data_IF_631152062469
#
_entry.id   IF_631152062469
#
_cell.length_a   1.000
_cell.length_b   1.000
_cell.length_c   1.000
_cell.angle_alpha   90.00
_cell.angle_beta   90.00
_cell.angle_gamma   90.00
#
_symmetry.space_group_name_H-M   'P 1'
#
loop_
_entity.id
_entity.type
_entity.pdbx_description
1 polymer ?
#
# COMPACT_ATOMS: atom_id res chain seq x y z
N UNK A 1 30.46 21.58 -7.73
CA UNK A 1 29.58 20.84 -7.85
C UNK A 1 28.81 20.81 -6.36
N UNK A 2 27.87 20.89 -6.05
CA UNK A 2 27.00 20.78 -4.51
C UNK A 2 26.89 19.32 -4.45
N UNK A 3 27.25 18.87 -3.41
CA UNK A 3 26.86 17.15 -3.02
C UNK A 3 25.42 17.18 -2.75
N UNK A 4 25.02 16.06 -3.10
CA UNK A 4 23.54 15.43 -2.76
C UNK A 4 23.23 15.90 -1.38
N UNK A 5 24.19 15.78 -0.47
CA UNK A 5 23.55 16.22 0.93
C UNK A 5 24.03 17.57 1.09
N UNK A 6 24.61 18.54 0.90
CA UNK A 6 23.68 19.64 0.44
C UNK A 6 22.86 20.37 0.24
N UNK A 7 22.45 19.44 -0.91
CA UNK A 7 20.96 19.99 -1.59
C UNK A 7 19.79 19.60 -0.24
N UNK A 8 19.94 18.34 0.20
CA UNK A 8 19.17 17.88 0.95
C UNK A 8 19.10 18.41 2.43
N UNK A 9 20.09 19.47 2.95
CA UNK A 9 20.38 19.87 3.82
C UNK A 9 19.85 21.61 3.53
N UNK A 10 19.81 22.00 2.70
CA UNK A 10 19.35 23.33 2.07
C UNK A 10 17.81 23.06 1.85
N UNK A 11 17.15 22.01 1.62
CA UNK A 11 15.91 21.70 1.67
C UNK A 11 15.33 21.82 3.03
N UNK A 12 15.64 20.95 3.77
CA UNK A 12 15.27 20.85 5.62
C UNK A 12 15.23 22.13 5.87
N UNK A 13 16.09 22.79 5.81
CA UNK A 13 16.67 24.24 6.19
C UNK A 13 15.11 24.54 5.92
N UNK A 14 14.89 24.84 4.02
CA UNK A 14 13.83 25.42 3.55
C UNK A 14 12.75 25.51 4.47
N UNK A 15 12.52 23.62 4.49
CA UNK A 15 11.14 23.44 5.15
C UNK A 15 11.00 24.12 6.49
N UNK A 16 12.40 23.82 7.63
CA UNK A 16 11.68 23.97 9.03
C UNK A 16 11.92 25.54 8.99
N UNK A 17 11.76 26.18 8.11
CA UNK A 17 11.84 28.13 8.36
C UNK A 17 10.72 28.25 7.87
N UNK A 18 10.00 27.54 7.42
CA UNK A 18 8.37 27.62 6.86
C UNK A 18 7.36 26.87 7.65
N UNK A 19 7.50 26.03 7.95
CA UNK A 19 6.82 25.08 9.23
C UNK A 19 6.39 25.88 10.50
N UNK A 20 7.21 26.56 10.64
CA UNK A 20 7.13 27.25 12.26
C UNK A 20 5.99 27.59 12.82
N UNK A 21 4.71 27.53 12.44
CA UNK A 21 3.21 28.24 12.82
C UNK A 21 2.51 26.70 12.71
N UNK A 22 2.51 26.03 11.50
CA UNK A 22 1.97 25.35 11.72
C UNK A 22 2.03 23.93 13.07
N UNK A 23 0.80 23.63 13.33
CA UNK A 23 0.70 22.63 14.29
C UNK A 23 0.17 21.06 13.95
N UNK A 24 -0.38 21.02 12.85
CA UNK A 24 -0.88 19.71 12.30
C UNK A 24 -0.33 18.85 11.16
N UNK A 25 -0.05 17.61 10.96
CA UNK A 25 0.64 16.83 9.53
C UNK A 25 0.85 17.61 8.75
N UNK A 26 1.54 17.62 7.82
CA UNK A 26 1.93 18.45 6.80
C UNK A 26 2.44 17.11 5.32
N UNK A 27 1.77 17.52 4.14
CA UNK A 27 2.13 16.64 3.42
C UNK A 27 3.82 17.07 2.79
N UNK A 28 4.69 15.85 2.85
CA UNK A 28 5.84 15.75 2.62
C UNK A 28 6.42 16.14 1.06
N UNK A 29 5.73 15.41 0.85
CA UNK A 29 5.58 15.23 -0.67
C UNK A 29 5.53 17.15 -1.32
N UNK A 30 4.43 17.73 -1.34
CA UNK A 30 4.11 19.23 -1.46
C UNK A 30 5.16 19.89 -0.99
N UNK A 31 5.81 19.54 0.40
CA UNK A 31 7.09 20.45 0.51
C UNK A 31 8.13 20.40 -0.02
N UNK A 32 8.48 19.00 -0.58
CA UNK A 32 9.49 18.85 -1.33
C UNK A 32 8.96 19.36 -2.86
N UNK A 33 8.21 19.59 -3.23
CA UNK A 33 8.01 19.83 -4.75
C UNK A 33 7.99 21.93 -4.54
N UNK A 34 8.07 22.22 -3.16
CA UNK A 34 8.43 23.72 -2.84
C UNK A 34 10.07 23.34 -2.63
N UNK A 35 10.27 22.89 -2.24
CA UNK A 35 12.06 22.94 -1.65
C UNK A 35 12.85 22.67 -2.47
N UNK A 36 12.64 21.41 -3.66
CA UNK A 36 13.44 21.58 -5.45
C UNK A 36 14.36 22.40 -6.14
N UNK A 37 13.39 23.81 -5.73
CA UNK A 37 13.93 24.55 -6.62
C UNK A 37 14.48 25.63 -5.96
N UNK A 38 14.50 25.77 -4.53
CA UNK A 38 15.45 26.47 -3.44
C UNK A 38 16.40 25.47 -3.70
N UNK A 39 16.78 24.38 -3.32
CA UNK A 39 17.59 23.42 -3.34
C UNK A 39 18.11 22.89 -4.90
N UNK A 40 18.14 23.59 -6.03
CA UNK A 40 18.47 23.55 -6.96
C UNK A 40 18.38 21.61 -7.69
N UNK A 41 17.78 21.07 -6.61
CA UNK A 41 17.45 19.57 -7.41
C UNK A 41 16.62 19.59 -8.45
N UNK A 42 17.20 18.81 -8.95
CA UNK A 42 16.96 18.54 -10.70
C UNK A 42 15.93 17.08 -10.79
N UNK A 43 15.70 16.49 -9.88
CA UNK A 43 14.96 15.23 -9.90
C UNK A 43 13.22 15.40 -9.69
N UNK A 44 12.90 14.68 -9.50
CA UNK A 44 11.28 14.20 -9.25
C UNK A 44 11.12 14.53 -7.42
N UNK A 45 9.98 15.03 -7.58
CA UNK A 45 9.83 15.67 -5.97
C UNK A 45 9.50 14.19 -4.97
N UNK A 46 8.86 13.15 -5.58
CA UNK A 46 8.59 11.76 -5.07
C UNK A 46 10.36 11.34 -4.63
N UNK A 47 10.94 10.85 -5.57
CA UNK A 47 12.27 11.01 -5.77
C UNK A 47 13.07 11.79 -4.52
N UNK A 48 12.93 13.01 -4.25
CA UNK A 48 13.30 13.77 -3.39
C UNK A 48 12.75 13.70 -1.88
N UNK A 49 11.44 13.43 -2.21
CA UNK A 49 11.07 13.29 -0.43
C UNK A 49 11.22 12.02 -0.11
N UNK A 50 11.59 10.73 -0.78
CA UNK A 50 12.29 9.30 -0.16
C UNK A 50 13.63 9.51 0.34
N UNK A 51 14.53 10.48 0.18
CA UNK A 51 15.37 11.27 0.21
C UNK A 51 15.37 11.66 1.87
N UNK A 52 14.72 13.09 1.54
CA UNK A 52 14.37 13.98 3.00
C UNK A 52 13.98 12.56 3.83
N UNK A 53 13.16 11.70 3.48
CA UNK A 53 12.67 10.78 4.38
C UNK A 53 13.38 10.23 5.55
N UNK A 54 14.26 9.49 4.28
CA UNK A 54 15.34 8.97 4.74
C UNK A 54 16.20 9.54 6.32
N UNK A 55 16.55 10.65 5.99
CA UNK A 55 17.33 11.54 6.60
C UNK A 55 17.29 12.40 7.71
N UNK A 56 15.36 12.22 7.63
CA UNK A 56 14.68 12.92 9.05
C UNK A 56 14.26 11.63 9.97
N UNK A 57 14.85 10.04 9.38
CA UNK A 57 14.50 9.26 10.09
C UNK A 57 15.59 9.05 11.31
N UNK A 58 17.05 9.93 10.88
CA UNK A 58 18.08 9.96 11.61
C UNK A 58 18.10 11.32 12.38
N UNK A 59 17.14 12.02 12.80
CA UNK A 59 17.03 13.66 12.35
C UNK A 59 18.42 13.62 13.82
N UNK A 60 18.66 13.04 14.92
CA UNK A 60 19.54 13.53 15.62
C UNK A 60 20.91 13.80 14.93
N UNK A 61 21.18 12.96 13.90
CA UNK A 61 22.33 13.53 12.83
C UNK A 61 22.44 15.03 12.07
N UNK A 62 21.51 15.37 12.01
CA UNK A 62 21.09 16.54 11.21
C UNK A 62 22.05 17.67 12.25
N UNK A 63 22.94 18.43 11.62
CA UNK A 63 23.42 19.85 11.94
C UNK A 63 23.21 20.89 11.94
N UNK A 64 22.94 21.92 12.75
CA UNK A 64 23.10 23.31 12.41
C UNK A 64 21.66 23.49 12.58
N UNK A 65 20.71 22.30 13.48
CA UNK A 65 19.12 22.54 13.69
C UNK A 65 18.94 22.53 15.60
N UNK A 66 18.55 23.52 15.77
CA UNK A 66 17.52 23.42 17.70
C UNK A 66 17.11 22.02 17.49
N UNK A 67 16.74 21.49 18.92
CA UNK A 67 16.30 20.22 19.39
C UNK A 67 14.58 20.59 18.60
N UNK A 68 14.09 21.57 19.12
CA UNK A 68 12.86 22.10 18.82
C UNK A 68 12.73 22.27 17.04
N UNK A 69 13.61 22.60 16.59
CA UNK A 69 13.37 22.57 14.85
C UNK A 69 13.11 20.98 14.63
N UNK A 70 14.38 19.93 15.10
CA UNK A 70 14.31 18.93 15.05
C UNK A 70 12.97 17.96 15.39
N UNK A 71 12.29 18.43 16.90
CA UNK A 71 11.40 17.57 17.22
C UNK A 71 10.09 18.05 16.17
N UNK A 72 9.84 19.42 15.69
CA UNK A 72 8.82 19.88 15.08
C UNK A 72 8.83 19.31 13.63
N UNK A 73 10.19 19.16 13.38
CA UNK A 73 9.97 18.69 11.55
C UNK A 73 9.82 17.09 11.44
N UNK A 74 10.26 16.75 12.94
CA UNK A 74 9.40 14.82 13.13
C UNK A 74 7.86 14.85 13.21
N UNK A 75 7.57 15.76 13.91
CA UNK A 75 5.94 15.55 14.18
C UNK A 75 5.38 16.18 13.19
N UNK A 76 5.86 17.30 12.56
CA UNK A 76 5.14 18.20 10.85
C UNK A 76 5.06 16.87 9.91
N UNK A 77 6.14 16.13 9.84
CA UNK A 77 6.07 15.33 8.84
C UNK A 77 6.01 13.63 8.79
N UNK A 78 5.57 13.36 10.32
CA UNK A 78 5.21 12.72 10.63
C UNK A 78 6.08 11.42 10.86
N UNK A 79 7.32 11.59 11.04
CA UNK A 79 8.52 10.46 10.86
C UNK A 79 8.42 9.90 12.30
N UNK A 80 8.42 8.33 12.25
CA UNK A 80 8.99 8.18 13.33
C UNK A 80 10.18 8.40 14.20
N UNK A 81 9.90 8.18 15.72
CA UNK A 81 11.20 8.66 16.34
C UNK A 81 11.99 7.50 16.69
N UNK A 82 13.62 7.76 16.21
CA UNK A 82 14.46 6.85 16.71
C UNK A 82 14.69 6.56 18.16
N UNK A 83 15.19 5.41 19.08
CA UNK A 83 15.15 5.46 20.23
C UNK A 83 16.36 6.89 20.76
N UNK A 84 17.39 6.86 19.77
CA UNK A 84 18.47 7.53 20.40
C UNK A 84 18.27 9.12 20.22
N UNK A 85 16.96 9.70 18.72
CA UNK A 85 16.47 11.27 19.60
C UNK A 85 15.63 11.17 20.31
N UNK A 86 14.62 10.28 20.80
CA UNK A 86 13.68 10.05 21.85
C UNK A 86 14.47 10.24 23.47
N UNK A 87 16.15 9.64 23.54
CA UNK A 87 16.30 9.79 24.96
C UNK A 87 16.92 11.02 24.65
N UNK A 88 17.39 12.05 23.36
CA UNK A 88 17.80 13.22 23.62
C UNK A 88 16.75 13.94 24.42
N UNK A 89 15.79 13.79 23.72
CA UNK A 89 14.18 14.84 24.38
C UNK A 89 14.23 14.31 25.83
N UNK A 90 13.93 13.66 26.13
CA UNK A 90 13.78 13.08 27.39
C UNK A 90 15.15 13.69 28.65
N UNK A 91 16.33 13.68 27.60
CA UNK A 91 17.14 14.50 28.81
C UNK A 91 17.22 15.48 28.74
N UNK A 92 16.43 16.65 27.64
CA UNK A 92 16.15 17.89 27.49
C UNK A 92 15.04 17.62 28.06
N UNK A 93 14.03 17.24 29.10
CA UNK A 93 13.11 17.49 30.16
C UNK A 93 11.64 17.63 29.22
N UNK A 94 11.90 17.36 28.37
CA UNK A 94 10.81 17.13 27.28
C UNK A 94 9.39 16.04 27.67
N UNK A 95 8.34 16.70 27.39
CA UNK A 95 6.90 15.32 27.84
C UNK A 95 7.12 14.98 25.81
N UNK A 96 6.73 13.41 25.75
CA UNK A 96 7.02 13.20 24.19
C UNK A 96 5.98 11.86 24.53
N UNK A 97 4.49 11.50 24.19
CA UNK A 97 4.21 10.23 23.81
C UNK A 97 3.72 10.24 21.94
N UNK A 98 4.26 8.78 22.02
CA UNK A 98 4.62 8.00 20.91
C UNK A 98 3.23 7.20 20.41
N UNK A 99 2.76 7.08 19.30
CA UNK A 99 1.78 6.00 18.59
C UNK A 99 2.64 4.41 18.52
N UNK A 100 1.64 3.65 18.20
CA UNK A 100 2.34 2.39 18.29
C UNK A 100 3.15 2.47 17.33
N UNK A 101 3.22 2.98 16.14
CA UNK A 101 4.16 3.51 15.05
C UNK A 101 5.03 4.18 15.11
N UNK A 102 5.40 4.43 16.59
CA UNK A 102 6.25 5.42 16.68
C UNK A 102 6.90 7.05 16.43
N UNK A 103 5.59 7.52 16.18
CA UNK A 103 5.14 8.57 15.91
C UNK A 103 4.41 9.55 16.93
N UNK A 104 5.10 10.68 17.02
CA UNK A 104 4.83 11.36 18.09
C UNK A 104 3.38 12.36 18.32
N UNK A 105 2.93 11.66 19.08
CA UNK A 105 0.98 12.04 18.91
C UNK A 105 1.08 13.29 20.11
N UNK A 106 2.08 13.54 21.20
CA UNK A 106 1.57 14.52 21.77
C UNK A 106 3.38 15.21 21.88
N UNK A 107 3.90 16.72 22.01
CA UNK A 107 5.00 16.81 22.59
C UNK A 107 5.03 17.89 23.07
N UNK A 108 5.67 18.28 24.08
CA UNK A 108 5.43 19.59 25.18
C UNK A 108 7.07 19.89 25.38
N UNK A 109 7.58 21.41 25.17
CA UNK A 109 8.61 21.61 25.76
C UNK A 109 9.03 21.55 27.20
N UNK A 110 10.31 21.71 27.94
CA UNK A 110 10.08 21.96 29.31
C UNK A 110 9.56 22.85 29.89
N UNK A 111 9.70 24.17 29.06
CA UNK A 111 9.22 25.71 29.25
C UNK A 111 7.36 25.89 28.99
N UNK A 112 7.32 24.64 28.60
CA UNK A 112 5.71 24.99 27.71
C UNK A 112 5.61 25.56 26.37
N UNK A 113 6.01 26.41 26.25
CA UNK A 113 6.58 27.10 24.85
C UNK A 113 5.93 26.47 23.45
N UNK A 114 6.19 25.46 23.35
CA UNK A 114 6.12 24.82 21.62
C UNK A 114 5.31 23.66 22.34
N UNK A 115 4.21 23.33 22.01
CA UNK A 115 3.31 22.29 22.55
C UNK A 115 2.97 21.75 20.57
N UNK A 116 2.67 20.05 20.50
CA UNK A 116 2.39 19.86 19.15
C UNK A 116 1.48 19.19 19.49
N UNK A 117 0.29 18.61 19.36
CA UNK A 117 -0.62 17.76 19.66
C UNK A 117 -1.72 16.96 18.05
N UNK A 118 -1.82 16.06 17.70
CA UNK A 118 -1.90 15.01 16.57
C UNK A 118 -2.46 13.81 16.60
N UNK A 119 -3.59 13.23 16.36
CA UNK A 119 -3.85 12.01 16.42
C UNK A 119 -2.68 11.44 15.36
N UNK A 120 -2.04 11.97 14.26
CA UNK A 120 -1.33 11.42 13.61
C UNK A 120 -1.80 9.93 12.16
N UNK A 121 -3.10 10.87 11.99
CA UNK A 121 -3.52 9.96 10.78
C UNK A 121 -3.31 10.13 9.49
N UNK A 122 -2.78 9.08 9.17
CA UNK A 122 -2.38 9.27 7.44
C UNK A 122 -3.07 9.89 5.94
N UNK A 123 -4.67 9.82 6.77
CA UNK A 123 -5.55 10.40 5.29
C UNK A 123 -5.66 11.83 5.06
N UNK A 124 -5.24 12.61 6.77
CA UNK A 124 -5.34 13.80 6.84
C UNK A 124 -4.67 14.66 6.66
N UNK A 125 -3.86 14.63 5.82
CA UNK A 125 -2.16 15.62 5.85
C UNK A 125 -2.92 16.85 5.25
N UNK A 126 -1.85 18.10 5.75
CA UNK A 126 -2.14 19.61 5.50
C UNK A 126 -1.35 19.59 4.20
N UNK A 127 -1.48 20.82 3.85
CA UNK A 127 -0.43 21.60 3.14
C UNK A 127 -0.65 23.26 3.13
N UNK A 128 0.41 23.96 4.15
CA UNK A 128 0.36 24.95 4.16
C UNK A 128 -0.64 25.34 5.10
N UNK A 129 -0.84 24.69 6.00
CA UNK A 129 -2.45 24.67 7.16
C UNK A 129 -3.41 24.49 6.13
N UNK A 130 -3.83 24.14 5.10
CA UNK A 130 -5.42 23.63 4.64
C UNK A 130 -5.03 21.81 3.96
N UNK A 131 -6.41 21.18 4.40
CA UNK A 131 -6.62 19.56 3.98
C UNK A 131 -5.97 19.72 3.01
N UNK A 132 -5.52 18.27 2.55
CA UNK A 132 -4.86 18.42 1.43
C UNK A 132 -5.19 16.85 0.98
N UNK A 133 -7.02 16.88 0.33
CA UNK A 133 -6.80 15.44 0.00
C UNK A 133 -6.16 15.01 -1.19
N UNK A 134 -5.61 13.85 -1.48
CA UNK A 134 -5.18 13.40 -2.88
C UNK A 134 -5.83 13.65 -3.82
N UNK A 135 -5.95 14.03 -4.71
CA UNK A 135 -7.11 14.29 -5.55
C UNK A 135 -6.42 12.95 -6.51
N UNK A 136 -7.16 11.95 -6.73
CA UNK A 136 -6.92 10.60 -7.29
C UNK A 136 -7.24 11.33 -8.90
N UNK A 137 -5.97 11.59 -9.38
CA UNK A 137 -5.95 11.50 -10.75
C UNK A 137 -6.87 11.03 -11.61
N UNK A 138 -8.02 11.58 -12.13
CA UNK A 138 -8.85 11.34 -12.45
C UNK A 138 -8.14 11.52 -13.91
N UNK A 139 -7.89 10.63 -14.58
CA UNK A 139 -7.44 10.85 -16.22
C UNK A 139 -9.18 11.65 -16.68
N UNK A 140 -9.40 13.26 -16.85
CA UNK A 140 -10.46 13.36 -17.31
C UNK A 140 -10.29 12.41 -19.11
N UNK A 141 -10.98 12.07 -19.48
CA UNK A 141 -10.26 11.25 -20.63
C UNK A 141 -11.15 12.47 -21.32
N UNK A 142 -10.83 13.54 -21.77
CA UNK A 142 -11.31 14.40 -22.84
C UNK A 142 -11.43 13.66 -24.27
N UNK A 143 -12.81 12.89 -23.91
CA UNK A 143 -13.12 12.42 -24.99
C UNK A 143 -12.94 13.43 -26.51
N UNK A 144 -11.78 13.68 -26.65
CA UNK A 144 -11.05 14.17 -28.33
C UNK A 144 -12.79 13.65 -28.89
N UNK A 145 -12.97 14.34 -29.32
CA UNK A 145 -14.56 14.10 -30.52
C UNK A 145 -13.60 14.47 -32.04
N UNK A 146 -13.78 13.62 -32.61
CA UNK A 146 -13.01 13.32 -33.88
C UNK A 146 -14.37 13.44 -34.62
N UNK A 147 -14.88 14.19 -34.91
CA UNK A 147 -15.82 14.64 -36.33
C UNK A 147 -14.71 14.75 -37.45
N UNK A 148 -14.70 13.52 -37.78
CA UNK A 148 -13.97 13.13 -39.27
C UNK A 148 -14.88 13.83 -40.30
N UNK A 149 -14.84 14.60 -41.28
CA UNK A 149 -15.33 14.88 -42.30
C UNK A 149 -14.55 14.61 -43.19
N UNK A 150 -14.67 14.09 -44.71
CA UNK A 150 -13.29 13.71 -45.98
C UNK A 150 -14.37 14.74 -46.72
N UNK A 151 -13.34 15.36 -47.37
CA UNK A 151 -13.40 15.49 -49.21
C UNK A 151 -12.49 15.66 -49.56
N UNK A 152 -11.49 15.15 -50.43
CA UNK A 152 -10.56 15.41 -51.21
C UNK A 152 -10.69 16.05 -52.78
N UNK A 153 -9.21 16.09 -53.56
CA UNK A 153 -8.27 17.25 -53.36
C UNK A 153 -8.05 18.49 -54.46
N UNK A 154 -7.39 19.31 -54.45
CA UNK A 154 -6.22 19.04 -55.50
C UNK A 154 -4.59 20.19 -55.42
N UNK A 155 -3.66 19.42 -56.06
CA UNK A 155 -2.46 20.49 -56.34
C UNK A 155 -1.28 20.79 -55.37
N UNK A 156 -0.60 20.84 -55.54
CA UNK A 156 0.90 20.85 -56.04
C UNK A 156 1.78 21.50 -54.33
N UNK A 157 2.99 20.56 -53.88
CA UNK A 157 3.82 20.98 -54.29
C UNK A 157 5.02 22.20 -53.98
N UNK A 158 5.34 22.05 -52.90
CA UNK A 158 6.89 22.09 -52.49
C UNK A 158 7.43 21.88 -51.06
N UNK A 159 9.01 21.30 -51.43
CA UNK A 159 9.92 21.05 -50.77
C UNK A 159 10.87 21.55 -49.42
N UNK A 160 11.14 21.45 -48.57
CA UNK A 160 11.95 21.77 -47.80
C UNK A 160 12.09 20.64 -47.04
N UNK A 161 13.73 20.03 -47.09
CA UNK A 161 14.72 19.14 -46.24
C UNK A 161 14.15 19.86 -44.67
N UNK A 162 14.25 18.83 -43.40
CA UNK A 162 14.48 18.72 -42.96
C UNK A 162 14.82 17.37 -42.29
N UNK A 163 16.10 16.84 -42.17
CA UNK A 163 16.31 15.46 -41.43
C UNK A 163 16.54 15.99 -40.17
N UNK A 164 15.33 14.46 -39.94
CA UNK A 164 15.00 14.01 -38.56
C UNK A 164 16.10 12.54 -38.44
N UNK A 165 17.21 12.40 -37.92
CA UNK A 165 17.62 11.25 -37.80
C UNK A 165 16.91 10.01 -36.78
N UNK A 166 16.77 8.76 -37.01
CA UNK A 166 16.26 7.73 -35.25
C UNK A 166 17.55 8.01 -34.21
N UNK A 167 16.77 8.82 -33.15
CA UNK A 167 17.29 8.47 -31.99
C UNK A 167 17.10 6.98 -31.19
N UNK A 168 17.98 6.09 -31.41
CA UNK A 168 17.96 4.83 -31.15
C UNK A 168 19.13 4.40 -29.67
N UNK A 169 18.98 5.09 -28.83
CA UNK A 169 19.34 5.13 -27.44
C UNK A 169 18.93 3.65 -26.65
N UNK A 170 19.55 3.10 -27.04
CA UNK A 170 20.28 1.33 -26.17
C UNK A 170 21.16 1.49 -24.79
N UNK A 171 20.63 1.82 -23.68
CA UNK A 171 21.56 2.03 -22.65
C UNK A 171 22.09 0.05 -22.02
N UNK A 172 23.30 0.19 -22.58
CA UNK A 172 23.82 -0.77 -21.92
C UNK A 172 24.23 -0.27 -20.19
N UNK A 173 23.42 -1.18 -19.35
CA UNK A 173 23.86 -1.31 -17.95
C UNK A 173 25.34 -2.54 -17.93
N UNK A 174 26.88 -2.65 -18.14
CA UNK A 174 27.32 -3.33 -17.69
C UNK A 174 28.41 -2.34 -17.40
N UNK A 175 29.23 -2.89 -16.59
CA UNK A 175 30.46 -2.15 -15.99
C UNK A 175 30.78 -1.53 -14.66
N UNK A 176 31.75 -2.26 -13.48
CA UNK A 176 31.95 -1.14 -12.41
C UNK A 176 31.14 -1.18 -11.29
N UNK A 177 31.73 -1.42 -10.03
CA UNK A 177 33.43 -2.25 -9.41
C UNK A 177 33.11 -3.35 -8.77
N UNK A 178 34.40 -3.96 -8.89
CA UNK A 178 34.65 -5.05 -8.48
C UNK A 178 35.55 -4.46 -7.21
N UNK A 179 35.68 -4.28 -5.97
CA UNK A 179 36.61 -4.22 -5.19
C UNK A 179 36.80 -5.59 -4.54
N UNK A 180 38.30 -5.70 -4.50
CA UNK A 180 39.32 -6.98 -3.98
C UNK A 180 39.67 -6.65 -2.07
N UNK A 181 39.27 -7.87 -1.88
CA UNK A 181 39.77 -7.90 -0.29
C UNK A 181 40.44 -9.67 -0.43
N UNK A 182 41.60 -9.11 -0.25
CA UNK A 182 42.51 -10.49 -0.51
C UNK A 182 42.83 -10.61 1.25
N UNK A 183 42.28 -11.94 1.83
CA UNK A 183 43.08 -12.72 2.38
C UNK A 183 43.86 -12.66 3.56
N UNK A 184 43.64 -13.04 4.91
CA UNK A 184 44.53 -13.49 5.83
C UNK A 184 44.24 -14.58 6.72
N UNK A 185 44.54 -15.64 6.16
CA UNK A 185 44.95 -17.47 6.89
C UNK A 185 44.54 -17.42 7.92
N UNK A 186 43.96 -18.48 8.39
CA UNK A 186 44.22 -19.64 9.27
C UNK A 186 44.56 -19.55 10.80
N UNK A 187 44.18 -19.76 12.43
CA UNK A 187 44.50 -20.82 13.11
C UNK A 187 43.45 -21.92 13.47
N UNK A 188 43.72 -23.00 13.27
CA UNK A 188 43.24 -24.44 14.02
C UNK A 188 42.97 -23.82 15.44
N UNK A 189 41.98 -24.20 16.12
CA UNK A 189 42.34 -25.15 17.45
C UNK A 189 41.03 -26.12 17.71
N UNK A 190 40.78 -27.24 18.14
CA UNK A 190 40.19 -28.66 17.93
C UNK A 190 40.36 -28.76 19.47
N UNK A 191 39.19 -28.21 20.57
CA UNK A 191 38.95 -29.08 21.73
C UNK A 191 37.51 -29.16 21.63
N UNK A 192 36.56 -30.54 21.71
CA UNK A 192 35.87 -31.13 22.98
C UNK A 192 35.66 -30.53 24.29
N UNK A 193 34.26 -30.41 24.53
CA UNK A 193 33.76 -31.14 25.40
C UNK A 193 32.12 -30.53 25.68
N UNK A 194 31.23 -31.73 25.54
CA UNK A 194 30.29 -32.13 26.11
C UNK A 194 30.18 -32.03 27.83
N UNK A 195 28.78 -31.80 28.44
CA UNK A 195 27.76 -31.07 28.36
C UNK A 195 27.65 -30.74 29.81
N UNK A 196 26.89 -29.30 30.25
CA UNK A 196 26.08 -29.12 31.35
C UNK A 196 25.01 -28.81 31.44
N UNK A 197 24.54 -29.26 32.30
CA UNK A 197 23.34 -29.29 32.66
C UNK A 197 22.73 -28.00 33.11
N UNK A 198 21.68 -27.23 33.11
CA UNK A 198 20.62 -26.49 34.32
C UNK A 198 19.85 -25.76 33.41
N UNK A 199 18.74 -26.13 34.14
CA UNK A 199 17.21 -25.30 34.12
C UNK A 199 16.95 -24.89 33.39
N UNK A 200 15.86 -24.71 32.80
CA UNK A 200 14.69 -23.97 31.79
C UNK A 200 13.71 -23.63 33.02
N UNK A 201 13.31 -22.30 33.02
CA UNK A 201 12.30 -22.17 34.15
C UNK A 201 11.37 -21.94 33.44
N UNK A 202 9.76 -22.18 34.27
CA UNK A 202 8.47 -22.16 33.58
C UNK A 202 8.47 -20.95 33.47
N UNK A 203 7.82 -20.64 31.76
CA UNK A 203 7.13 -19.35 31.93
C UNK A 203 5.87 -19.83 30.89
N UNK A 204 4.70 -20.11 31.55
CA UNK A 204 3.50 -20.56 31.19
C UNK A 204 2.86 -19.84 29.74
N UNK A 205 2.78 -20.08 28.85
CA UNK A 205 2.08 -19.18 27.66
C UNK A 205 0.48 -20.30 27.50
N UNK A 206 0.14 -19.88 28.14
CA UNK A 206 -1.35 -20.59 28.10
C UNK A 206 -2.04 -19.88 26.98
N UNK A 207 -2.78 -20.25 25.57
CA UNK A 207 -3.86 -20.25 25.03
C UNK A 207 -3.85 -19.77 23.60
N UNK A 208 -3.54 -20.53 22.70
CA UNK A 208 -3.33 -20.27 21.04
C UNK A 208 -4.09 -21.60 21.09
N UNK A 209 -5.36 -22.13 21.03
CA UNK A 209 -6.18 -23.18 20.77
C UNK A 209 -6.04 -23.15 19.18
N UNK A 210 -5.00 -23.95 18.70
CA UNK A 210 -4.77 -23.84 16.91
C UNK A 210 -6.01 -24.70 16.45
N UNK A 211 -6.80 -23.92 15.84
CA UNK A 211 -7.88 -24.56 15.57
C UNK A 211 -7.48 -25.48 14.55
N UNK A 212 -8.05 -26.87 14.55
CA UNK A 212 -7.71 -27.14 13.61
C UNK A 212 -8.84 -27.41 12.29
N UNK A 213 -8.08 -26.92 11.13
CA UNK A 213 -8.97 -26.17 9.81
C UNK A 213 -9.57 -27.63 9.42
N UNK A 214 -11.36 -27.64 9.98
CA UNK A 214 -12.36 -28.43 9.99
C UNK A 214 -12.47 -28.55 8.15
N UNK A 215 -12.48 -29.49 7.55
CA UNK A 215 -13.13 -30.30 6.73
C UNK A 215 -14.61 -29.20 6.23
N UNK A 216 -14.41 -28.45 5.41
CA UNK A 216 -16.01 -27.79 5.43
C UNK A 216 -16.31 -28.12 4.11
N UNK A 217 -17.29 -29.53 4.64
CA UNK A 217 -18.20 -30.01 3.52
C UNK A 217 -18.74 -29.11 2.64
N UNK A 218 -18.70 -29.77 0.93
CA UNK A 218 -19.34 -29.10 -0.28
C UNK A 218 -20.78 -29.06 -0.07
N UNK A 219 -21.77 -29.43 1.03
CA UNK A 219 -22.78 -29.86 1.00
C UNK A 219 -23.68 -28.83 1.65
N UNK A 220 -22.95 -27.75 2.03
CA UNK A 220 -23.75 -26.46 2.99
C UNK A 220 -24.36 -25.73 1.82
N UNK A 221 -24.11 -25.85 0.74
CA UNK A 221 -24.86 -25.29 -0.46
C UNK A 221 -25.66 -25.81 -1.06
N UNK A 222 -26.33 -27.09 -1.08
CA UNK A 222 -26.99 -28.20 -1.93
C UNK A 222 -28.59 -26.95 -1.36
N UNK A 223 -28.73 -26.24 -2.48
CA UNK A 223 -30.14 -25.74 -3.04
C UNK A 223 -31.47 -25.16 -2.29
N UNK A 224 -32.00 -24.27 -1.37
CA UNK A 224 -32.97 -24.10 -1.11
C UNK A 224 -33.89 -23.58 -2.52
N UNK A 225 -35.23 -24.35 -2.57
CA UNK A 225 -36.13 -24.49 -3.34
C UNK A 225 -36.33 -23.05 -3.24
N UNK A 226 -36.21 -22.39 -4.90
CA UNK A 226 -36.29 -21.08 -5.33
C UNK A 226 -37.39 -21.18 -6.23
N UNK A 227 -38.17 -20.15 -6.10
CA UNK A 227 -39.76 -20.45 -7.11
C UNK A 227 -39.12 -19.99 -8.49
N UNK A 228 -39.54 -20.64 -9.23
CA UNK A 228 -39.59 -20.45 -11.11
C UNK A 228 -39.66 -19.09 -10.98
N UNK A 229 -39.47 -18.05 -11.53
CA UNK A 229 -39.86 -16.27 -11.29
C UNK A 229 -39.61 -16.23 -13.08
N UNK A 230 -40.59 -15.85 -13.64
CA UNK A 230 -40.64 -15.54 -15.27
C UNK A 230 -39.55 -14.54 -15.35
N UNK A 231 -39.21 -14.35 -17.02
CA UNK A 231 -38.11 -14.06 -17.52
C UNK A 231 -38.34 -12.75 -17.66
N UNK A 232 -38.22 -11.39 -16.96
CA UNK A 232 -37.86 -9.99 -17.36
C UNK A 232 -36.72 -9.96 -17.33
N UNK A 233 -35.75 -9.68 -18.43
CA UNK A 233 -34.51 -9.45 -18.57
C UNK A 233 -34.17 -8.06 -17.90
N UNK A 234 -34.29 -8.31 -16.45
CA UNK A 234 -33.98 -7.11 -15.84
C UNK A 234 -32.63 -7.97 -15.48
N UNK A 235 -31.47 -6.94 -15.73
CA UNK A 235 -29.68 -7.42 -15.52
C UNK A 235 -29.72 -7.98 -14.55
N UNK A 236 -29.30 -8.77 -14.40
CA UNK A 236 -28.68 -9.34 -12.75
C UNK A 236 -27.72 -8.71 -12.04
N UNK A 237 -28.28 -8.18 -11.14
CA UNK A 237 -27.38 -7.08 -10.18
C UNK A 237 -26.83 -8.38 -8.65
N UNK A 238 -25.52 -7.55 -8.49
CA UNK A 238 -25.00 -7.98 -7.40
C UNK A 238 -25.18 -7.26 -6.28
N UNK A 239 -25.80 -7.86 -4.80
CA UNK A 239 -25.81 -6.76 -4.09
C UNK A 239 -24.54 -6.63 -3.27
N UNK A 240 -23.93 -5.04 -3.27
CA UNK A 240 -22.98 -4.69 -2.80
C UNK A 240 -22.69 -4.63 -1.22
N UNK A 241 -23.62 -4.53 -0.27
CA UNK A 241 -23.99 -5.41 0.97
C UNK A 241 -23.39 -6.35 1.49
N UNK A 242 -23.77 -7.20 0.91
CA UNK A 242 -22.95 -8.78 0.84
C UNK A 242 -22.12 -8.97 0.21
N UNK A 243 -21.54 -8.44 -0.94
CA UNK A 243 -20.69 -8.71 -1.52
C UNK A 243 -19.31 -7.99 -0.45
N UNK A 244 -19.80 -6.66 0.29
CA UNK A 244 -18.56 -5.87 0.99
C UNK A 244 -18.50 -6.95 2.71
N UNK A 245 -19.57 -7.85 2.90
CA UNK A 245 -19.59 -8.71 3.72
C UNK A 245 -18.47 -9.92 3.25
N UNK A 246 -18.69 -10.11 2.32
CA UNK A 246 -17.93 -11.51 1.87
C UNK A 246 -16.60 -11.24 1.97
N UNK A 247 -16.12 -9.69 1.30
CA UNK A 247 -15.05 -9.43 1.51
C UNK A 247 -14.21 -9.69 2.81
N UNK A 248 -15.18 -8.89 3.66
CA UNK A 248 -14.81 -9.36 4.98
C UNK A 248 -14.13 -10.48 5.65
N UNK A 249 -15.37 -11.76 5.16
CA UNK A 249 -14.76 -12.62 5.73
C UNK A 249 -13.79 -13.28 5.29
N UNK A 250 -13.24 -12.96 3.70
CA UNK A 250 -12.27 -13.23 2.77
C UNK A 250 -10.88 -12.84 3.65
N UNK A 251 -11.11 -10.98 4.03
CA UNK A 251 -10.10 -10.67 4.45
C UNK A 251 -9.58 -11.11 5.80
N UNK A 252 -10.49 -11.44 6.81
CA UNK A 252 -10.23 -12.22 8.41
C UNK A 252 -9.66 -13.54 8.14
N UNK A 253 -10.08 -14.54 7.04
CA UNK A 253 -9.10 -15.31 6.83
C UNK A 253 -8.13 -15.45 6.36
N UNK A 254 -7.82 -13.87 5.72
CA UNK A 254 -6.39 -13.82 5.19
C UNK A 254 -5.42 -12.99 6.42
N UNK A 255 -6.02 -12.88 7.38
CA UNK A 255 -5.48 -12.15 8.91
C UNK A 255 -4.79 -10.46 8.27
N UNK A 256 -6.14 -9.98 7.29
CA UNK A 256 -5.94 -8.60 6.70
C UNK A 256 -6.92 -8.04 7.62
N UNK A 257 -6.73 -6.80 8.69
CA UNK A 257 -7.26 -6.74 9.77
C UNK A 257 -7.70 -5.11 9.00
N UNK A 258 -6.80 -4.05 8.46
CA UNK A 258 -7.23 -2.95 7.78
C UNK A 258 -8.26 -3.39 6.88
N UNK A 259 -8.36 -4.29 6.25
CA UNK A 259 -9.35 -4.43 4.97
C UNK A 259 -10.24 -5.22 5.63
N UNK A 260 -10.81 -5.50 6.59
CA UNK A 260 -11.75 -5.86 7.83
C UNK A 260 -12.69 -4.64 8.57
N UNK A 261 -11.79 -4.12 8.74
CA UNK A 261 -12.34 -2.82 9.12
C UNK A 261 -12.92 -1.79 8.03
N UNK A 262 -11.69 -1.66 6.85
CA UNK A 262 -12.97 -1.39 5.87
C UNK A 262 -13.86 -1.85 5.56
N UNK A 263 -14.29 -3.30 5.33
CA UNK A 263 -15.39 -3.83 5.08
C UNK A 263 -16.16 -3.45 5.89
N UNK A 264 -16.02 -3.47 7.67
CA UNK A 264 -16.73 -2.92 8.16
C UNK A 264 -17.35 -1.44 8.16
N UNK A 265 -16.74 -0.64 8.40
CA UNK A 265 -16.85 0.81 7.50
C UNK A 265 -17.94 1.02 6.10
N UNK A 266 -17.44 0.25 5.35
CA UNK A 266 -18.51 0.01 4.18
C UNK A 266 -19.76 -0.54 4.62
N UNK A 267 -19.87 -1.78 5.18
CA UNK A 267 -21.60 -2.07 5.77
C UNK A 267 -22.47 -0.91 6.19
N UNK A 268 -21.76 -0.09 6.98
CA UNK A 268 -22.52 0.53 8.36
C UNK A 268 -22.55 2.12 7.32
N UNK A 269 -21.81 2.10 6.24
CA UNK A 269 -22.24 3.46 5.53
C UNK A 269 -23.47 2.79 4.58
N UNK A 270 -23.61 2.03 4.05
CA UNK A 270 -24.34 1.48 3.05
C UNK A 270 -25.66 1.13 3.85
N UNK A 271 -25.54 0.84 5.36
CA UNK A 271 -26.79 0.84 6.14
C UNK A 271 -27.42 2.00 6.17
N UNK A 272 -26.75 3.28 6.27
CA UNK A 272 -27.13 4.55 6.69
C UNK A 272 -27.63 5.21 5.66
N UNK A 273 -27.20 4.70 4.30
CA UNK A 273 -27.91 5.26 3.20
C UNK A 273 -29.35 5.30 2.76
N UNK A 274 -29.56 4.02 3.56
CA UNK A 274 -31.25 3.12 2.99
C UNK A 274 -31.37 3.00 1.74
N UNK A 275 -30.33 2.82 0.68
CA UNK A 275 -30.49 2.65 -0.49
C UNK A 275 -29.72 1.74 -0.78
N UNK A 276 -30.07 0.75 -1.57
CA UNK A 276 -29.70 -0.76 -1.91
C UNK A 276 -28.86 -0.18 -2.97
N UNK A 277 -27.43 -0.65 -2.74
CA UNK A 277 -26.37 -0.29 -4.01
C UNK A 277 -26.21 -1.99 -4.48
N UNK A 278 -26.14 -1.81 -5.62
CA UNK A 278 -26.19 -2.66 -6.82
C UNK A 278 -24.91 -2.49 -7.62
N UNK A 279 -23.98 -3.58 -7.92
CA UNK A 279 -22.82 -3.67 -8.90
C UNK A 279 -23.43 -4.81 -10.34
N UNK A 280 -23.25 -3.85 -11.37
CA UNK A 280 -23.11 -4.93 -12.52
C UNK A 280 -22.46 -6.93 -12.68
N UNK A 281 -23.25 -7.25 -13.02
CA UNK A 281 -22.54 -8.96 -13.42
C UNK A 281 -21.60 -8.79 -14.11
N UNK A 282 -21.64 -8.26 -15.00
CA UNK A 282 -20.14 -7.93 -15.93
C UNK A 282 -19.18 -7.43 -15.35
N UNK A 283 -19.70 -6.57 -14.75
CA UNK A 283 -18.36 -5.70 -13.50
C UNK A 283 -18.02 -6.39 -12.68
N UNK A 284 -18.88 -7.17 -11.87
CA UNK A 284 -18.01 -7.99 -11.06
C UNK A 284 -17.22 -9.37 -11.55
N UNK A 285 -17.53 -9.72 -12.49
CA UNK A 285 -16.81 -10.90 -13.47
C UNK A 285 -15.50 -10.14 -14.22
N UNK A 286 -15.35 -9.07 -14.44
CA UNK A 286 -14.24 -8.35 -14.99
C UNK A 286 -13.13 -7.90 -13.55
N UNK A 287 -13.59 -7.57 -12.53
CA UNK A 287 -13.20 -7.77 -10.63
C UNK A 287 -12.51 -8.68 -11.17
N UNK A 288 -13.08 -9.86 -10.82
CA UNK A 288 -12.71 -11.45 -10.07
C UNK A 288 -11.82 -11.83 -11.44
N UNK A 289 -11.76 -11.56 -12.65
CA UNK A 289 -10.76 -12.51 -13.73
C UNK A 289 -9.67 -11.28 -13.63
N UNK A 290 -9.56 -9.62 -13.09
CA UNK A 290 -8.91 -9.09 -12.65
C UNK A 290 -7.68 -9.50 -11.57
N UNK A 291 -8.87 -9.70 -10.27
CA UNK A 291 -7.87 -10.10 -9.41
C UNK A 291 -7.11 -11.13 -9.31
N UNK A 292 -7.97 -12.39 -9.93
CA UNK A 292 -7.26 -13.80 -10.34
C UNK A 292 -5.75 -12.90 -10.88
N UNK A 293 -6.11 -13.09 -12.05
CA UNK A 293 -4.43 -12.53 -13.13
C UNK A 293 -3.47 -11.82 -11.91
N UNK A 294 -4.04 -10.84 -10.96
CA UNK A 294 -2.93 -10.33 -10.21
C UNK A 294 -2.64 -11.01 -9.31
N UNK A 295 -2.83 -11.43 -8.26
CA UNK A 295 -2.61 -12.84 -7.71
C UNK A 295 -2.06 -13.88 -9.08
N UNK A 296 -2.09 -14.50 -9.65
CA UNK A 296 -1.61 -15.27 -10.39
C UNK A 296 0.10 -15.00 -11.02
N UNK A 297 -0.04 -13.59 -11.42
CA UNK A 297 1.43 -12.64 -11.64
C UNK A 297 2.16 -12.49 -10.42
N UNK A 298 1.65 -12.46 -9.23
CA UNK A 298 2.04 -12.00 -8.27
C UNK A 298 2.86 -13.71 -7.61
N UNK A 299 2.80 -14.81 -7.93
CA UNK A 299 3.30 -15.66 -7.76
C UNK A 299 4.94 -15.46 -7.95
N UNK A 300 5.37 -15.46 -6.17
CA UNK A 300 6.69 -15.51 -6.04
C UNK A 300 7.34 -17.15 -6.19
N UNK A 301 8.59 -16.63 -7.70
CA UNK A 301 9.60 -17.39 -7.51
C UNK A 301 10.35 -17.63 -6.91
N UNK A 302 10.34 -16.58 -5.99
CA UNK A 302 11.68 -16.25 -5.09
C UNK A 302 10.95 -15.24 -3.93
N UNK A 303 10.13 -15.57 -3.15
CA UNK A 303 9.34 -15.30 -1.56
C UNK A 303 10.39 -14.45 -0.77
N UNK A 304 11.41 -13.21 -0.84
CA UNK A 304 12.10 -12.60 0.35
C UNK A 304 11.31 -13.16 1.79
N UNK A 305 12.28 -13.46 2.37
CA UNK A 305 11.34 -14.52 3.40
C UNK A 305 10.64 -13.49 4.68
N UNK A 306 10.74 -11.96 4.59
CA UNK A 306 10.57 -11.58 5.76
C UNK A 306 8.51 -11.16 5.57
N UNK A 307 8.39 -11.45 4.32
CA UNK A 307 6.92 -11.37 3.69
C UNK A 307 5.50 -12.36 4.09
N UNK A 308 4.50 -11.94 4.81
CA UNK A 308 3.84 -13.53 5.19
C UNK A 308 3.02 -13.74 3.72
N UNK A 309 2.92 -14.93 3.41
CA UNK A 309 2.44 -15.96 2.25
C UNK A 309 1.18 -16.58 2.45
N UNK A 310 0.53 -16.82 1.70
CA UNK A 310 -0.69 -17.85 1.37
C UNK A 310 0.08 -18.90 0.63
N UNK A 311 -0.74 -20.15 0.37
CA UNK A 311 -0.66 -20.76 -0.70
C UNK A 311 -2.10 -21.00 -1.56
N UNK A 312 -1.38 -20.07 -3.24
CA UNK A 312 -1.97 -19.76 -4.02
C UNK A 312 -3.66 -20.60 -4.80
N UNK A 313 -3.48 -21.95 -4.14
CA UNK A 313 -4.61 -23.23 -3.85
C UNK A 313 -5.86 -22.85 -3.21
N UNK A 314 -4.96 -22.43 -1.59
CA UNK A 314 -6.00 -21.68 -1.07
C UNK A 314 -6.49 -20.59 -1.08
N UNK A 315 -5.88 -20.00 -1.11
CA UNK A 315 -6.62 -18.27 -1.89
C UNK A 315 -7.64 -18.40 -2.75
N UNK A 316 -7.65 -19.29 -3.72
CA UNK A 316 -8.67 -19.41 -5.36
C UNK A 316 -9.44 -20.15 -4.23
N UNK A 317 -9.48 -20.99 -3.45
CA UNK A 317 -10.55 -21.74 -2.74
C UNK A 317 -11.08 -21.02 -1.94
N UNK A 318 -10.52 -19.84 -1.21
CA UNK A 318 -11.25 -19.49 -0.40
C UNK A 318 -12.23 -18.31 -1.42
N UNK A 319 -11.53 -17.78 -2.06
CA UNK A 319 -12.38 -16.33 -3.12
C UNK A 319 -13.74 -17.16 -3.95
N UNK A 320 -13.46 -18.11 -4.54
CA UNK A 320 -14.54 -19.03 -4.91
C UNK A 320 -15.58 -19.22 -3.59
N UNK A 321 -15.12 -20.13 -2.60
CA UNK A 321 -16.38 -20.22 -1.31
C UNK A 321 -16.82 -19.09 -0.66
N UNK A 322 -16.66 -17.76 -0.38
CA UNK A 322 -16.61 -16.63 0.10
C UNK A 322 -17.30 -15.37 -0.72
N UNK A 323 -16.36 -15.09 -2.00
CA UNK A 323 -16.82 -13.93 -3.05
C UNK A 323 -17.58 -14.58 -4.09
N UNK A 324 -17.76 -15.60 -4.20
CA UNK A 324 -18.39 -15.93 -5.87
C UNK A 324 -19.85 -17.15 -4.80
N UNK A 325 -19.66 -17.82 -4.94
CA UNK A 325 -20.89 -19.50 -4.27
C UNK A 325 -22.27 -17.98 -3.49
N UNK A 326 -21.68 -17.41 -2.82
CA UNK A 326 -22.50 -16.92 -2.06
C UNK A 326 -24.22 -15.94 -3.02
N UNK A 327 -23.49 -15.78 -4.12
CA UNK A 327 -24.08 -15.12 -5.47
C UNK A 327 -24.83 -16.06 -6.19
N UNK A 328 -25.03 -17.02 -5.79
CA UNK A 328 -25.10 -18.39 -7.20
C UNK A 328 -24.69 -18.51 -8.32
N UNK A 329 -24.83 -20.16 -9.00
CA UNK A 329 -24.66 -19.99 -10.39
C UNK A 329 -25.11 -19.23 -11.47
N UNK A 330 -26.14 -19.02 -10.87
CA UNK A 330 -27.24 -18.03 -11.64
C UNK A 330 -26.43 -16.47 -12.42
N UNK A 331 -26.23 -15.76 -11.40
CA UNK A 331 -25.23 -14.70 -11.03
C UNK A 331 -24.25 -14.66 -11.61
N UNK A 332 -23.00 -15.87 -10.95
CA UNK A 332 -21.95 -15.66 -10.87
C UNK A 332 -21.11 -16.81 -11.22
N UNK A 333 -22.21 -17.13 -12.50
CA UNK A 333 -21.58 -18.37 -12.98
C UNK A 333 -20.31 -18.48 -14.09
N UNK A 334 -20.10 -17.19 -14.35
CA UNK A 334 -18.91 -16.66 -15.31
C UNK A 334 -17.53 -16.79 -14.49
N UNK A 335 -17.71 -16.00 -13.05
CA UNK A 335 -16.40 -16.00 -12.19
C UNK A 335 -16.64 -17.21 -11.95
N UNK A 336 -17.27 -17.95 -11.40
CA UNK A 336 -16.91 -19.60 -11.18
C UNK A 336 -16.23 -20.01 -12.18
N UNK A 337 -16.55 -20.24 -13.64
CA UNK A 337 -15.90 -20.84 -14.34
C UNK A 337 -14.53 -20.62 -14.35
N UNK A 338 -14.07 -19.06 -14.41
CA UNK A 338 -12.96 -18.59 -14.63
C UNK A 338 -12.11 -19.14 -13.14
N UNK A 339 -12.46 -19.38 -12.24
CA UNK A 339 -11.85 -19.62 -11.04
C UNK A 339 -11.43 -21.34 -10.89
N UNK A 340 -12.50 -21.94 -11.40
CA UNK A 340 -12.17 -23.17 -11.47
C UNK A 340 -11.08 -23.43 -12.75
N UNK A 341 -11.28 -23.24 -13.94
CA UNK A 341 -10.35 -23.23 -15.19
C UNK A 341 -8.39 -23.02 -14.18
N UNK A 342 -9.01 -21.46 -13.36
CA UNK A 342 -8.06 -21.39 -13.04
C UNK A 342 -7.42 -22.05 -12.18
N UNK A 343 -7.65 -22.76 -10.98
CA UNK A 343 -7.90 -23.69 -10.02
C UNK A 343 -7.37 -24.92 -10.42
N UNK A 344 -8.03 -25.47 -11.46
CA UNK A 344 -7.50 -26.55 -12.60
C UNK A 344 -6.03 -26.66 -13.15
N UNK A 345 -5.44 -25.64 -13.45
CA UNK A 345 -4.28 -25.31 -14.23
C UNK A 345 -3.34 -25.37 -13.35
N UNK A 346 -3.66 -24.59 -11.90
CA UNK A 346 -2.49 -24.96 -11.12
C UNK A 346 -2.15 -25.96 -10.67
N UNK A 347 -2.78 -27.24 -10.83
CA UNK A 347 -2.42 -28.66 -10.40
C UNK A 347 -1.58 -28.79 -9.00
N UNK A 348 -0.61 -29.29 -8.66
CA UNK A 348 -0.15 -29.86 -7.15
C UNK A 348 0.87 -28.55 -6.87
N UNK A 349 0.52 -27.17 -7.53
CA UNK A 349 1.55 -26.44 -7.21
C UNK A 349 1.60 -25.71 -6.19
N UNK A 350 2.48 -25.66 -5.34
CA UNK A 350 2.94 -25.47 -3.92
C UNK A 350 3.67 -23.89 -3.94
N UNK A 351 2.96 -22.86 -4.98
CA UNK A 351 2.74 -21.88 -5.33
C UNK A 351 2.56 -20.98 -4.03
N UNK A 352 2.99 -19.69 -3.77
CA UNK A 352 2.34 -18.78 -2.69
C UNK A 352 2.61 -17.44 -3.01
N UNK A 353 1.32 -16.77 -2.34
CA UNK A 353 1.36 -15.37 -2.61
C UNK A 353 1.17 -14.17 -2.17
N UNK A 354 2.04 -13.48 -1.99
CA UNK A 354 2.03 -12.52 -0.83
C UNK A 354 0.92 -11.96 -0.02
N UNK A 355 0.72 -11.48 0.98
CA UNK A 355 -0.52 -10.85 1.56
C UNK A 355 -0.74 -10.04 1.19
N UNK A 356 0.16 -8.71 1.01
CA UNK A 356 -0.42 -7.20 0.25
C UNK A 356 -0.65 -7.63 -1.16
N UNK A 357 -0.27 -8.50 -1.80
CA UNK A 357 -1.15 -8.47 -3.10
C UNK A 357 -2.65 -8.76 -2.91
N UNK A 358 -2.73 -9.99 -2.35
CA UNK A 358 -4.27 -10.34 -1.89
C UNK A 358 -5.04 -9.07 -1.17
N UNK A 359 -4.63 -8.32 -0.11
CA UNK A 359 -4.64 -7.12 0.25
C UNK A 359 -5.23 -6.20 -0.67
N UNK A 360 -4.44 -5.72 -1.63
CA UNK A 360 -4.78 -4.80 -2.87
C UNK A 360 -5.49 -4.77 -3.28
N UNK A 361 -5.94 -6.70 -4.06
CA UNK A 361 -7.19 -7.35 -4.55
C UNK A 361 -8.59 -6.51 -3.82
N UNK A 362 -8.97 -6.89 -2.93
CA UNK A 362 -9.44 -7.01 -2.12
C UNK A 362 -10.36 -5.18 -1.51
N UNK A 363 -9.13 -4.56 -1.50
CA UNK A 363 -9.43 -2.96 -1.12
C UNK A 363 -9.89 -2.43 -2.37
N UNK A 364 -9.07 -2.76 -3.94
CA UNK A 364 -10.00 -2.49 -5.04
C UNK A 364 -11.26 -2.79 -5.34
N UNK A 365 -11.64 -4.41 -4.87
CA UNK A 365 -12.99 -4.75 -5.24
C UNK A 365 -14.01 -4.05 -4.23
N UNK A 366 -13.48 -3.94 -3.34
CA UNK A 366 -14.78 -3.01 -2.06
C UNK A 366 -15.03 -1.75 -2.35
N UNK A 367 -13.61 -0.84 -2.69
CA UNK A 367 -13.65 0.31 -3.11
C UNK A 367 -14.43 0.68 -4.53
N UNK A 368 -13.92 -0.44 -5.47
CA UNK A 368 -14.84 -0.11 -6.93
C UNK A 368 -16.25 -0.74 -7.03
N UNK A 369 -16.57 -1.19 -6.44
CA UNK A 369 -18.30 -1.84 -5.44
C UNK A 369 -18.74 -0.70 -4.43
N UNK A 370 -18.28 0.04 -3.36
CA UNK A 370 -18.71 1.25 -3.05
C UNK A 370 -18.65 2.11 -3.66
N UNK A 371 -18.19 2.64 -4.70
CA UNK A 371 -17.81 3.99 -5.44
C UNK A 371 -16.77 4.48 -4.86
N UNK A 372 -15.90 4.25 -3.96
CA UNK A 372 -14.37 4.85 -3.61
C UNK A 372 -14.99 5.73 -2.45
N UNK A 373 -16.41 4.98 -1.69
CA UNK A 373 -16.50 5.82 -0.29
C UNK A 373 -15.34 5.91 0.81
N UNK A 374 -14.68 4.86 0.58
CA UNK A 374 -13.78 4.17 1.66
C UNK A 374 -12.33 4.85 1.61
#
# INVERSE_FOLDING_TARGET
MTTRNDECERAIRFMSSRIGHYTRPENLTKWCELAKTEAGYNKSADSFSWVIRKRLDRIEDLKGFTLMEKARLVFIFSRPVSPAFLKILKDAKCVVELSDSRRITYFCSQDGTCVLQSDQNNSDKYFKGKPYFHKNRRAVIEVRSSDSVQDPPDTSIEQSRIQNGPFNGRNNYDELDEQELEDVTALKHERSRKPEKRHQNSWSSNNAKRVKTEEWDQELFTASDAPEALNNSEEAKINVLLLANNIGITALYCDLEDVQKKASQAIEMIKMEEREMTLNVADFNICIDSMLRNIKRSRNRYSCQTEKSLPLKTIYRHIKLSLILPFGPEIAGEALKIVDKETEELGESHHEVPLKTIRGNLEYLLNSSTGFWI
#
